data_IF_019789355938
#
_entry.id   IF_019789355938
#
_cell.length_a   1.000
_cell.length_b   1.000
_cell.length_c   1.000
_cell.angle_alpha   90.00
_cell.angle_beta   90.00
_cell.angle_gamma   90.00
#
_symmetry.space_group_name_H-M   'P 1'
#
loop_
_entity.id
_entity.type
_entity.pdbx_description
1 polymer ?
#
# COMPACT_ATOMS: atom_id res chain seq x y z
N UNK A 1 -34.37 69.05 -13.57
CA UNK A 1 -33.76 68.35 -12.14
C UNK A 1 -34.33 67.00 -11.54
N UNK A 2 -34.03 65.91 -12.35
CA UNK A 2 -34.51 64.62 -11.43
C UNK A 2 -33.20 63.63 -11.32
N UNK A 3 -33.10 62.71 -10.70
CA UNK A 3 -31.74 62.11 -10.08
C UNK A 3 -31.93 60.73 -11.00
N UNK A 4 -30.96 59.76 -11.31
CA UNK A 4 -30.91 58.45 -11.88
C UNK A 4 -30.37 57.84 -10.29
N UNK A 5 -30.96 57.23 -9.94
CA UNK A 5 -30.37 56.37 -9.09
C UNK A 5 -29.63 55.24 -9.90
N UNK A 6 -28.71 54.69 -8.82
CA UNK A 6 -27.46 54.02 -9.51
C UNK A 6 -27.57 52.83 -8.43
N UNK A 7 -28.31 51.59 -8.87
CA UNK A 7 -28.51 50.76 -7.77
C UNK A 7 -27.06 49.71 -7.66
N UNK A 8 -26.33 49.92 -6.92
CA UNK A 8 -25.06 48.49 -7.00
C UNK A 8 -25.71 47.43 -6.07
N UNK A 9 -25.67 46.54 -6.91
CA UNK A 9 -25.54 44.85 -6.29
C UNK A 9 -24.29 44.36 -5.76
N UNK A 10 -23.52 44.41 -4.55
CA UNK A 10 -22.78 44.03 -3.52
C UNK A 10 -22.78 42.30 -3.71
N UNK A 11 -22.13 41.55 -4.37
CA UNK A 11 -22.33 40.40 -4.33
C UNK A 11 -21.73 39.68 -3.05
N UNK A 12 -22.21 38.89 -2.41
CA UNK A 12 -20.89 38.27 -1.18
C UNK A 12 -20.00 37.38 -1.75
N UNK A 13 -18.63 37.59 -1.39
CA UNK A 13 -18.14 36.46 -1.49
C UNK A 13 -17.92 35.32 -0.62
N UNK A 14 -18.55 34.50 -0.46
CA UNK A 14 -17.95 33.41 0.50
C UNK A 14 -16.55 32.83 0.73
N UNK A 15 -16.16 33.78 1.70
CA UNK A 15 -14.29 32.62 1.57
C UNK A 15 -14.45 31.47 2.88
N UNK A 16 -14.64 30.42 2.28
CA UNK A 16 -13.98 29.38 2.36
C UNK A 16 -13.13 29.26 3.06
N UNK A 17 -12.66 29.24 4.58
CA UNK A 17 -11.44 29.26 5.36
C UNK A 17 -11.48 27.82 5.71
N UNK A 18 -11.15 27.20 5.17
CA UNK A 18 -11.08 25.60 5.48
C UNK A 18 -9.42 25.50 6.67
N UNK A 19 -9.51 25.75 7.80
CA UNK A 19 -8.73 25.75 8.48
C UNK A 19 -8.48 24.51 8.34
N UNK A 20 -7.09 24.18 7.74
CA UNK A 20 -6.13 22.96 8.40
C UNK A 20 -5.34 23.07 9.19
N UNK A 21 -6.15 22.01 11.07
CA UNK A 21 -5.96 22.06 11.63
C UNK A 21 -4.32 21.10 11.55
N UNK A 22 -3.37 21.82 11.63
CA UNK A 22 -1.94 20.56 11.44
C UNK A 22 -1.66 19.81 12.30
N UNK A 23 -1.58 18.24 12.24
CA UNK A 23 -1.52 17.13 13.20
C UNK A 23 -0.33 17.39 13.97
N UNK A 24 -0.50 17.39 15.54
CA UNK A 24 0.60 17.89 16.43
C UNK A 24 1.73 16.45 16.33
N UNK A 25 3.22 17.26 15.83
CA UNK A 25 3.82 16.88 15.42
C UNK A 25 3.95 16.09 14.15
N UNK A 26 3.24 16.23 13.00
CA UNK A 26 3.00 15.38 11.92
C UNK A 26 3.86 15.10 11.27
N UNK A 27 5.21 16.16 11.76
CA UNK A 27 6.48 15.62 11.22
C UNK A 27 6.74 13.72 11.46
N UNK A 28 6.58 13.57 12.45
CA UNK A 28 7.31 12.31 13.00
C UNK A 28 6.25 11.08 12.22
N UNK A 29 4.82 11.15 11.86
CA UNK A 29 4.02 10.56 12.19
C UNK A 29 4.26 10.02 10.46
N UNK A 30 4.52 8.43 11.08
CA UNK A 30 5.01 7.71 9.78
C UNK A 30 3.49 6.74 9.10
N UNK A 31 2.37 6.88 9.44
CA UNK A 31 1.23 6.43 8.94
C UNK A 31 0.63 7.00 7.87
N UNK A 32 0.19 6.17 6.83
CA UNK A 32 -0.53 6.68 5.71
C UNK A 32 -1.54 7.52 6.38
N UNK A 33 -1.91 8.82 5.18
CA UNK A 33 -3.03 9.71 5.64
C UNK A 33 -3.95 8.77 4.88
N UNK A 34 -4.17 7.78 4.23
CA UNK A 34 -5.38 7.34 3.34
C UNK A 34 -4.72 5.48 3.60
N UNK A 35 -6.10 4.96 3.52
CA UNK A 35 -6.12 3.18 3.50
C UNK A 35 -5.39 2.51 2.28
N UNK A 36 -5.36 3.55 1.08
CA UNK A 36 -5.28 3.02 -0.22
C UNK A 36 -3.79 3.50 -0.75
N UNK A 37 -3.14 2.61 -0.70
CA UNK A 37 -1.01 3.41 0.08
C UNK A 37 -0.67 2.72 -1.64
N UNK A 38 -0.09 4.23 -2.21
CA UNK A 38 0.80 3.83 -3.51
C UNK A 38 2.20 4.05 -3.32
N UNK A 39 3.02 3.00 -4.19
CA UNK A 39 4.35 2.70 -4.02
C UNK A 39 4.89 4.49 -4.25
N UNK A 40 6.26 5.01 -3.28
CA UNK A 40 6.68 6.13 -3.53
C UNK A 40 7.77 5.99 -4.50
N UNK A 41 8.44 4.86 -4.82
CA UNK A 41 9.69 5.01 -5.22
C UNK A 41 9.83 3.48 -5.86
N UNK A 42 10.51 3.62 -7.34
CA UNK A 42 10.26 2.36 -8.12
C UNK A 42 12.18 2.01 -7.61
N UNK A 43 12.26 0.92 -6.83
CA UNK A 43 13.91 0.00 -7.02
C UNK A 43 14.26 -0.42 -7.88
N UNK A 44 13.87 -1.50 -8.02
CA UNK A 44 14.63 -2.35 -8.96
C UNK A 44 13.45 -3.03 -10.42
N UNK A 45 14.35 -3.13 -11.80
CA UNK A 45 13.92 -3.67 -12.92
C UNK A 45 14.18 -4.45 -13.36
N UNK A 46 13.85 -5.73 -13.94
CA UNK A 46 14.48 -6.94 -13.82
C UNK A 46 13.39 -7.83 -15.59
N UNK A 47 14.19 -7.73 -16.12
CA UNK A 47 13.73 -8.22 -17.89
C UNK A 47 13.26 -7.32 -18.55
N UNK A 48 11.96 -7.60 -19.27
CA UNK A 48 11.20 -6.54 -19.63
C UNK A 48 10.06 -6.27 -19.61
N UNK A 49 10.04 -4.60 -19.00
CA UNK A 49 8.91 -3.95 -18.52
C UNK A 49 8.82 -2.51 -18.82
N UNK A 50 7.99 -2.37 -19.91
CA UNK A 50 7.75 -0.85 -20.40
C UNK A 50 6.98 -0.16 -19.18
N UNK A 51 7.59 1.19 -19.20
CA UNK A 51 7.19 1.86 -18.54
C UNK A 51 6.64 1.79 -16.55
N UNK A 52 7.48 0.99 -15.77
CA UNK A 52 7.16 0.84 -14.57
C UNK A 52 7.11 2.06 -13.72
N UNK A 53 7.44 3.28 -13.92
CA UNK A 53 6.91 3.80 -13.32
C UNK A 53 5.56 4.22 -13.13
N UNK A 54 4.54 3.67 -14.26
CA UNK A 54 2.93 3.57 -13.81
C UNK A 54 2.36 3.38 -12.64
N UNK A 55 3.26 2.57 -11.86
CA UNK A 55 2.37 2.07 -10.59
C UNK A 55 2.89 2.81 -9.34
N UNK A 56 3.53 3.97 -9.66
CA UNK A 56 3.90 4.90 -8.45
C UNK A 56 2.68 5.86 -7.96
N UNK A 57 2.66 6.19 -7.04
CA UNK A 57 1.84 7.08 -6.35
C UNK A 57 1.82 8.21 -7.31
N UNK A 58 2.63 9.04 -8.28
CA UNK A 58 2.83 9.59 -9.01
C UNK A 58 3.42 9.53 -10.47
N UNK A 59 3.16 9.02 -10.96
CA UNK A 59 3.41 8.45 -12.17
C UNK A 59 3.57 9.70 -12.93
N UNK A 60 4.70 9.13 -14.05
CA UNK A 60 5.68 9.90 -14.44
C UNK A 60 4.69 10.09 -16.12
N UNK A 61 4.12 9.57 -16.75
CA UNK A 61 3.61 9.39 -18.20
C UNK A 61 1.92 9.04 -17.99
N UNK A 62 1.45 8.67 -17.37
CA UNK A 62 -0.68 8.71 -17.25
C UNK A 62 -0.58 7.05 -17.71
N UNK A 63 0.84 6.33 -18.59
CA UNK A 63 0.50 5.38 -19.07
C UNK A 63 0.47 3.89 -18.29
N UNK A 64 0.31 2.74 -18.92
CA UNK A 64 0.49 1.47 -17.46
C UNK A 64 1.95 0.91 -17.76
N UNK A 65 1.84 0.54 -16.85
CA UNK A 65 3.49 -0.57 -17.31
C UNK A 65 2.96 -1.75 -17.46
N UNK A 66 3.88 -2.27 -18.34
CA UNK A 66 3.75 -3.76 -19.61
C UNK A 66 4.76 -4.68 -19.35
N UNK A 67 4.37 -5.35 -18.49
CA UNK A 67 5.26 -6.76 -18.55
C UNK A 67 5.48 -7.29 -19.36
N UNK A 68 6.56 -7.98 -19.89
CA UNK A 68 6.39 -8.71 -20.98
C UNK A 68 7.36 -9.65 -20.61
N UNK A 69 6.75 -11.24 -21.21
CA UNK A 69 7.71 -12.42 -21.44
C UNK A 69 7.93 -12.67 -19.82
N UNK A 70 8.68 -14.17 -20.05
CA UNK A 70 8.96 -14.62 -18.37
C UNK A 70 9.86 -13.83 -17.96
N UNK A 71 10.17 -13.92 -16.58
CA UNK A 71 11.06 -13.45 -15.80
C UNK A 71 11.21 -11.24 -15.54
N UNK A 72 10.02 -11.36 -16.41
CA UNK A 72 10.21 -9.42 -15.80
C UNK A 72 9.55 -9.66 -14.49
N UNK A 73 9.72 -8.08 -14.01
CA UNK A 73 9.71 -8.28 -12.29
C UNK A 73 10.24 -6.76 -12.34
N UNK A 74 9.36 -6.48 -11.40
CA UNK A 74 9.65 -4.73 -10.46
C UNK A 74 9.49 -4.93 -9.32
N UNK A 75 10.48 -4.15 -8.66
CA UNK A 75 10.46 -3.95 -7.24
C UNK A 75 10.35 -2.48 -6.92
N UNK A 76 9.23 -2.22 -5.63
CA UNK A 76 8.77 -1.00 -5.71
C UNK A 76 9.09 -0.79 -3.91
N UNK A 77 9.31 0.95 -3.90
CA UNK A 77 9.46 1.00 -2.16
C UNK A 77 8.47 2.34 -1.79
N UNK A 78 7.39 1.66 -0.73
CA UNK A 78 6.79 2.35 0.03
C UNK A 78 7.41 3.59 0.84
N UNK A 79 8.83 3.23 1.10
CA UNK A 79 9.30 4.33 2.15
C UNK A 79 9.49 4.22 3.29
N UNK A 80 8.46 3.38 3.74
CA UNK A 80 8.17 3.09 5.32
C UNK A 80 7.37 1.77 5.30
N UNK A 81 7.58 0.56 6.20
CA UNK A 81 6.86 -0.48 6.35
C UNK A 81 5.64 -0.03 6.17
N UNK A 82 4.64 -0.77 5.61
CA UNK A 82 3.35 -0.70 5.33
C UNK A 82 2.51 -1.96 5.64
N UNK A 83 1.16 -2.54 5.62
CA UNK A 83 0.60 -3.83 5.62
C UNK A 83 -0.23 -4.07 5.22
N UNK A 84 -1.20 -5.08 4.58
CA UNK A 84 -2.21 -5.14 3.86
C UNK A 84 -2.85 -5.82 2.63
N UNK A 85 -3.71 -5.97 1.94
CA UNK A 85 -4.43 -6.30 0.64
C UNK A 85 -3.78 -5.56 -0.66
N UNK A 86 -3.27 -6.11 -1.45
CA UNK A 86 -2.59 -5.96 -2.69
C UNK A 86 -4.23 -5.59 -3.56
N UNK A 87 -4.00 -4.13 -4.61
CA UNK A 87 -5.09 -4.02 -5.71
C UNK A 87 -4.70 -3.06 -6.70
N UNK A 88 -5.07 -3.73 -7.76
CA UNK A 88 -4.27 -3.27 -8.98
C UNK A 88 -5.58 -3.46 -9.86
N UNK A 89 -5.13 -2.73 -11.39
CA UNK A 89 -5.76 -3.17 -12.72
C UNK A 89 -4.95 -3.50 -13.82
N UNK A 90 -5.86 -4.49 -14.51
CA UNK A 90 -4.83 -4.64 -15.53
C UNK A 90 -6.00 -4.02 -16.45
N UNK A 91 -5.40 -3.38 -17.80
CA UNK A 91 -5.94 -2.92 -18.64
C UNK A 91 -6.09 -3.94 -19.95
N UNK A 92 -5.01 -4.54 -20.17
CA UNK A 92 -4.80 -5.26 -21.53
C UNK A 92 -3.56 -6.62 -21.29
N UNK A 93 -4.02 -7.69 -21.93
CA UNK A 93 -3.70 -9.14 -21.45
C UNK A 93 -3.29 -9.78 -23.17
N UNK A 94 -2.09 -10.01 -23.10
CA UNK A 94 -1.87 -10.92 -23.96
C UNK A 94 -1.56 -11.98 -23.74
N UNK A 95 -2.09 -13.32 -24.57
CA UNK A 95 -1.51 -14.56 -24.20
C UNK A 95 -2.91 -15.41 -23.22
N UNK A 96 -2.61 -16.66 -23.09
CA UNK A 96 -3.84 -17.48 -22.25
C UNK A 96 -3.31 -17.94 -21.18
N UNK A 97 -2.45 -17.34 -20.64
CA UNK A 97 -2.26 -18.38 -18.91
C UNK A 97 -1.11 -16.85 -18.32
N UNK A 98 -1.49 -16.16 -18.14
CA UNK A 98 -0.86 -14.97 -17.48
C UNK A 98 -0.69 -14.98 -15.92
N UNK A 99 0.18 -15.02 -15.40
CA UNK A 99 -0.04 -14.57 -14.12
C UNK A 99 1.35 -13.16 -13.10
N UNK A 100 0.63 -13.36 -12.92
CA UNK A 100 1.92 -12.09 -11.65
C UNK A 100 1.92 -12.58 -10.33
N UNK A 101 2.86 -12.75 -10.00
CA UNK A 101 3.39 -13.13 -8.77
C UNK A 101 3.78 -11.70 -7.40
N UNK A 102 3.26 -11.61 -6.66
CA UNK A 102 3.67 -10.15 -5.88
C UNK A 102 4.65 -11.15 -3.93
N UNK A 103 5.61 -10.55 -4.12
CA UNK A 103 6.86 -10.90 -2.83
C UNK A 103 6.61 -9.47 -1.83
N UNK A 104 6.89 -9.85 -0.87
CA UNK A 104 6.77 -8.50 0.49
C UNK A 104 8.46 -9.04 1.37
N UNK A 105 8.85 -7.94 1.23
CA UNK A 105 10.18 -8.00 2.22
C UNK A 105 10.22 -6.45 2.98
N UNK A 106 10.59 -6.42 4.15
CA UNK A 106 11.11 -5.19 5.33
C UNK A 106 12.47 -4.79 5.10
N UNK A 107 13.19 -5.61 4.47
CA UNK A 107 14.30 -5.17 4.28
C UNK A 107 15.40 -5.07 3.18
N UNK A 108 15.45 -4.26 2.26
CA UNK A 108 16.21 -3.82 0.96
C UNK A 108 17.27 -5.44 0.65
N UNK A 109 17.76 -5.52 1.81
CA UNK A 109 18.76 -6.71 1.63
C UNK A 109 18.73 -7.90 1.39
N UNK A 110 17.32 -8.29 1.25
CA UNK A 110 15.97 -9.86 1.03
C UNK A 110 14.98 -9.59 -0.18
N UNK A 111 15.55 -8.45 -0.58
CA UNK A 111 14.46 -8.58 -2.21
C UNK A 111 14.86 -9.19 -3.21
N UNK A 112 13.45 -9.99 -3.22
CA UNK A 112 13.70 -10.95 -4.23
C UNK A 112 12.36 -11.14 -4.96
N UNK A 113 12.08 -11.05 -6.24
CA UNK A 113 10.74 -11.54 -6.77
C UNK A 113 10.22 -13.16 -7.13
N UNK A 114 10.93 -13.69 -6.55
CA UNK A 114 10.55 -14.81 -6.25
C UNK A 114 10.52 -15.83 -4.93
N UNK A 115 10.52 -14.91 -3.85
CA UNK A 115 10.26 -14.68 -2.23
C UNK A 115 10.07 -14.06 -1.33
N UNK A 116 9.11 -14.11 -0.58
CA UNK A 116 9.13 -12.80 0.36
C UNK A 116 9.53 -13.21 1.94
N UNK A 117 9.77 -12.60 2.89
CA UNK A 117 9.54 -12.71 4.09
C UNK A 117 8.51 -13.73 4.60
N UNK A 118 9.41 -14.30 5.56
CA UNK A 118 8.10 -15.45 6.41
C UNK A 118 7.43 -15.02 7.45
N UNK A 119 6.40 -15.16 7.58
CA UNK A 119 6.03 -15.11 9.00
C UNK A 119 5.38 -16.01 9.60
N UNK A 120 6.32 -17.44 9.33
CA UNK A 120 6.01 -18.71 9.86
C UNK A 120 7.71 -19.10 10.24
N UNK A 121 7.68 -21.03 10.55
CA UNK A 121 8.27 -21.26 10.44
C UNK A 121 9.18 -21.58 9.46
N UNK A 122 8.50 -21.03 8.24
CA UNK A 122 9.24 -21.45 6.69
C UNK A 122 10.43 -20.38 6.81
N UNK A 123 11.74 -20.41 6.03
CA UNK A 123 12.72 -19.62 5.42
C UNK A 123 11.82 -18.78 4.65
N UNK A 124 11.23 -18.78 3.53
CA UNK A 124 10.49 -17.78 2.98
C UNK A 124 8.84 -17.73 2.95
N UNK A 125 8.27 -17.15 2.10
CA UNK A 125 7.03 -17.27 1.75
C UNK A 125 7.06 -17.36 0.23
N UNK A 126 6.17 -18.05 -0.56
CA UNK A 126 6.39 -18.10 -1.97
C UNK A 126 5.63 -16.61 -2.45
N UNK A 127 5.43 -16.48 -3.80
CA UNK A 127 5.07 -15.21 -3.98
C UNK A 127 3.21 -15.51 -3.90
N UNK A 128 2.19 -14.17 -3.35
CA UNK A 128 1.10 -13.99 -3.91
C UNK A 128 0.61 -14.32 -5.57
N UNK A 129 0.38 -15.50 -5.73
CA UNK A 129 -0.12 -15.61 -7.50
C UNK A 129 -1.34 -14.99 -8.10
N UNK A 130 -1.89 -14.49 -8.61
CA UNK A 130 -2.99 -14.05 -9.37
C UNK A 130 -2.94 -14.48 -10.75
N UNK A 131 -3.66 -15.37 -11.16
CA UNK A 131 -4.00 -15.70 -12.68
C UNK A 131 -5.20 -14.47 -13.43
N UNK A 132 -4.30 -13.95 -14.21
CA UNK A 132 -4.49 -12.79 -15.15
C UNK A 132 -5.62 -13.32 -16.66
N UNK A 133 -7.03 -13.69 -16.70
CA UNK A 133 -7.61 -14.41 -17.82
C UNK A 133 -7.90 -13.07 -18.92
N UNK A 134 -7.84 -11.99 -18.11
CA UNK A 134 -8.37 -10.66 -18.86
C UNK A 134 -8.05 -9.19 -17.99
N UNK A 135 -8.79 -8.35 -19.00
CA UNK A 135 -8.08 -7.18 -18.17
C UNK A 135 -9.94 -7.12 -17.68
N UNK A 136 -9.61 -5.99 -16.14
CA UNK A 136 -10.10 -5.90 -15.21
C UNK A 136 -9.52 -5.69 -13.61
N UNK A 137 -10.42 -5.62 -12.49
CA UNK A 137 -9.71 -4.64 -11.25
C UNK A 137 -9.83 -6.71 -10.54
N UNK A 138 -8.12 -6.36 -9.78
CA UNK A 138 -7.48 -7.51 -9.15
C UNK A 138 -7.20 -7.28 -7.47
N UNK A 139 -7.61 -8.21 -6.47
CA UNK A 139 -7.19 -7.77 -5.71
C UNK A 139 -7.12 -9.01 -4.36
N UNK A 140 -6.60 -8.63 -3.66
CA UNK A 140 -6.19 -9.65 -2.55
C UNK A 140 -7.17 -10.15 -1.87
N UNK A 141 -7.76 -11.31 -1.56
CA UNK A 141 -8.98 -11.70 -0.66
C UNK A 141 -8.16 -10.99 1.12
N UNK A 142 -8.42 -11.21 1.91
CA UNK A 142 -8.32 -10.54 3.17
C UNK A 142 -7.42 -11.41 3.78
N UNK A 143 -8.42 -12.65 3.65
CA UNK A 143 -7.62 -13.93 4.20
C UNK A 143 -6.07 -13.95 3.54
N UNK A 144 -5.63 -13.01 2.82
CA UNK A 144 -4.34 -13.01 1.75
C UNK A 144 -3.44 -11.53 2.38
N UNK A 145 -4.32 -10.81 3.51
CA UNK A 145 -3.42 -9.77 3.87
C UNK A 145 -2.03 -9.79 4.41
N UNK A 146 -0.92 -9.10 3.57
CA UNK A 146 0.38 -9.35 4.05
C UNK A 146 0.45 -8.10 5.37
N UNK A 147 1.22 -8.81 6.15
CA UNK A 147 1.85 -8.32 7.85
C UNK A 147 2.82 -6.99 7.34
N UNK A 148 3.55 -6.66 8.11
CA UNK A 148 4.83 -5.76 8.44
C UNK A 148 5.00 -5.81 6.73
N UNK A 149 6.07 -5.26 5.47
CA UNK A 149 6.60 -4.96 4.58
C UNK A 149 6.44 -3.93 4.29
N UNK A 150 7.99 -3.30 3.28
CA UNK A 150 8.31 -1.98 2.67
C UNK A 150 8.12 -1.91 1.15
N UNK A 151 8.63 -3.02 0.91
CA UNK A 151 9.11 -3.71 -0.77
C UNK A 151 8.43 -4.56 -1.07
N UNK A 152 7.80 -4.11 -2.05
CA UNK A 152 7.22 -5.54 -3.02
C UNK A 152 7.58 -5.28 -4.09
N UNK A 153 7.56 -7.05 -4.74
CA UNK A 153 8.24 -7.14 -5.83
C UNK A 153 7.16 -7.82 -6.61
N UNK A 154 6.96 -7.91 -7.83
CA UNK A 154 6.01 -8.17 -8.97
C UNK A 154 6.59 -8.80 -9.88
N UNK A 155 6.20 -9.99 -10.08
CA UNK A 155 6.49 -11.09 -11.42
C UNK A 155 5.83 -11.62 -12.06
N UNK A 156 6.07 -10.88 -13.49
CA UNK A 156 5.17 -11.62 -14.44
C UNK A 156 6.42 -13.16 -15.31
N UNK A 157 5.85 -14.45 -14.78
CA UNK A 157 6.55 -15.32 -15.09
C UNK A 157 5.36 -16.30 -16.01
N UNK A 158 5.32 -15.75 -17.49
CA UNK A 158 4.41 -16.48 -18.43
C UNK A 158 5.45 -15.82 -19.61
N UNK A 159 4.41 -16.14 -20.75
CA UNK A 159 5.42 -15.72 -22.13
C UNK A 159 4.88 -15.04 -22.88
N UNK A 160 3.46 -14.04 -22.27
CA UNK A 160 2.46 -13.36 -23.00
C UNK A 160 2.93 -11.79 -22.83
N UNK A 161 1.71 -11.09 -22.27
CA UNK A 161 2.73 -9.80 -21.77
C UNK A 161 0.98 -9.18 -20.86
N UNK A 162 1.45 -8.76 -19.97
CA UNK A 162 0.09 -7.86 -18.96
C UNK A 162 0.33 -6.29 -18.55
N UNK A 163 -0.49 -5.62 -18.70
CA UNK A 163 -0.62 -4.20 -18.83
C UNK A 163 -1.13 -3.83 -17.49
N UNK A 164 -0.66 -3.04 -16.27
CA UNK A 164 -1.09 -2.81 -15.10
C UNK A 164 -1.02 -1.30 -15.12
N UNK A 165 -2.14 -1.17 -13.81
CA UNK A 165 -1.98 0.51 -13.67
C UNK A 165 -2.65 0.24 -12.19
N UNK A 166 -2.79 1.46 -11.70
CA UNK A 166 -3.80 1.90 -10.42
C UNK A 166 -3.15 0.51 -8.84
N UNK A 167 -2.23 0.37 -9.03
CA UNK A 167 -1.70 -0.46 -8.06
C UNK A 167 -1.76 0.34 -6.76
N UNK A 168 -2.21 -0.29 -5.58
CA UNK A 168 -2.27 0.22 -4.37
C UNK A 168 -2.11 -0.98 -3.03
N UNK A 169 -2.08 -1.03 -2.23
CA UNK A 169 -2.30 -1.68 -0.81
C UNK A 169 -2.98 -1.01 0.28
N UNK A 170 -4.35 -1.81 0.08
CA UNK A 170 -5.47 -1.69 1.06
C UNK A 170 -4.98 -1.62 2.55
N UNK A 171 -4.35 -0.83 3.25
CA UNK A 171 -3.61 -0.46 4.53
C UNK A 171 -4.87 -1.41 5.62
N UNK A 172 -4.64 -2.22 6.44
CA UNK A 172 -5.43 -2.70 7.47
C UNK A 172 -5.12 -2.68 8.33
N UNK A 173 -3.90 -1.90 8.51
CA UNK A 173 -3.54 -2.35 10.33
C UNK A 173 -4.31 -0.75 10.97
N UNK A 174 -4.38 -0.92 12.44
CA UNK A 174 -5.46 -0.27 13.44
C UNK A 174 -7.15 -0.24 12.91
N UNK A 175 -7.72 -1.20 12.32
CA UNK A 175 -8.73 -1.21 11.53
C UNK A 175 -9.79 -0.42 12.01
N UNK A 176 -9.65 -0.41 13.55
CA UNK A 176 -10.56 1.08 14.21
C UNK A 176 -10.24 2.01 13.68
N UNK A 177 -9.24 2.71 13.64
CA UNK A 177 -8.84 4.12 13.37
C UNK A 177 -9.53 4.21 11.93
N UNK A 178 -10.45 5.53 11.92
CA UNK A 178 -10.78 6.33 10.71
C UNK A 178 -9.80 7.06 10.09
N UNK A 179 -9.22 7.70 10.76
CA UNK A 179 -8.03 8.75 10.66
C UNK A 179 -6.83 7.74 10.95
N UNK A 180 -6.03 7.44 10.34
CA UNK A 180 -4.96 6.75 10.31
C UNK A 180 -3.86 7.70 11.06
N UNK A 181 -3.63 8.82 11.09
CA UNK A 181 -2.77 9.64 11.70
C UNK A 181 -3.40 10.60 13.12
N UNK A 182 -4.22 10.16 13.16
CA UNK A 182 -4.89 10.76 14.81
C UNK A 182 -4.64 9.97 15.76
N UNK A 183 -3.24 10.15 16.25
CA UNK A 183 -3.02 9.80 17.37
C UNK A 183 -3.41 10.06 18.41
N UNK A 184 -4.23 9.63 19.75
CA UNK A 184 -4.96 9.78 20.69
C UNK A 184 -3.40 10.44 21.72
N UNK A 185 -2.44 10.15 21.51
CA UNK A 185 -1.48 10.36 22.83
C UNK A 185 -0.01 11.05 21.70
N UNK A 186 0.42 12.10 22.71
CA UNK A 186 1.72 12.19 21.58
C UNK A 186 3.05 12.95 22.58
N UNK A 187 3.88 12.98 22.39
CA UNK A 187 5.40 12.69 22.89
C UNK A 187 6.24 13.73 22.05
N UNK A 188 7.22 14.57 22.85
CA UNK A 188 7.97 15.45 22.44
C UNK A 188 8.60 15.91 23.24
N UNK A 189 10.08 16.25 23.26
CA UNK A 189 11.36 16.56 23.69
C UNK A 189 12.52 16.83 23.32
N UNK A 190 13.38 17.79 23.78
CA UNK A 190 14.81 18.40 23.10
C UNK A 190 15.26 17.74 22.27
N UNK A 191 15.08 16.02 22.38
CA UNK A 191 16.13 15.20 22.14
C UNK A 191 14.87 14.77 20.51
N UNK A 192 15.29 15.44 19.42
CA UNK A 192 15.34 14.46 18.16
C UNK A 192 15.04 13.18 18.14
N UNK A 193 16.64 12.85 18.32
CA UNK A 193 16.31 11.18 18.70
C UNK A 193 14.86 10.53 19.10
N UNK A 194 14.65 10.54 20.12
CA UNK A 194 13.73 10.54 21.13
C UNK A 194 12.78 10.55 20.71
N UNK A 195 12.62 11.54 19.96
CA UNK A 195 11.17 12.38 19.23
C UNK A 195 10.79 11.15 18.14
N UNK A 196 11.53 10.96 17.22
CA UNK A 196 12.20 9.76 16.11
C UNK A 196 11.18 8.49 16.72
N UNK A 197 12.45 8.01 18.05
CA UNK A 197 12.21 6.76 18.56
C UNK A 197 10.67 6.93 18.89
N UNK A 198 9.99 7.15 19.89
CA UNK A 198 8.87 7.42 20.43
C UNK A 198 7.65 7.01 18.79
N UNK A 199 7.92 7.67 18.03
CA UNK A 199 7.00 7.76 16.88
C UNK A 199 6.89 6.26 15.86
N UNK A 200 8.45 5.94 16.14
CA UNK A 200 8.40 4.93 15.12
C UNK A 200 7.53 3.65 16.11
N UNK A 201 8.01 3.89 17.77
CA UNK A 201 7.54 3.04 18.53
C UNK A 201 5.76 2.72 18.41
N UNK A 202 5.21 4.16 18.40
CA UNK A 202 3.76 4.23 18.23
C UNK A 202 3.23 4.08 16.39
N UNK A 203 3.76 3.93 15.18
CA UNK A 203 3.87 3.30 14.47
C UNK A 203 3.84 1.75 14.06
N UNK A 204 5.19 1.38 14.91
CA UNK A 204 5.18 -0.53 15.37
C UNK A 204 4.06 -0.89 16.03
N UNK A 205 3.60 -0.32 16.77
CA UNK A 205 1.99 -0.54 17.47
C UNK A 205 0.97 -0.31 16.83
N UNK A 206 0.82 0.07 15.85
CA UNK A 206 -0.60 0.37 14.95
C UNK A 206 -0.14 -0.57 13.79
N UNK A 207 1.33 -0.97 13.03
CA UNK A 207 1.01 -2.28 12.05
C UNK A 207 0.74 -3.16 12.61
N UNK A 208 1.04 -3.54 14.33
CA UNK A 208 0.97 -4.59 14.78
C UNK A 208 -0.67 -4.61 15.51
N UNK A 209 -1.21 -3.87 15.38
CA UNK A 209 -2.78 -4.36 15.67
C UNK A 209 -3.78 -4.68 13.88
N UNK A 210 -3.92 -5.72 14.24
CA UNK A 210 -4.96 -6.19 13.37
C UNK A 210 -6.56 -6.85 13.26
N UNK A 211 -7.56 -6.70 12.92
CA UNK A 211 -8.47 -7.71 12.70
C UNK A 211 -8.24 -8.93 13.22
N UNK A 212 -9.22 -8.70 14.50
CA UNK A 212 -9.10 -10.28 15.69
C UNK A 212 -9.45 -11.12 14.81
N UNK A 213 -10.39 -11.17 13.79
CA UNK A 213 -10.98 -12.57 12.45
C UNK A 213 -9.79 -12.56 11.68
N UNK A 214 -8.81 -12.11 11.74
CA UNK A 214 -7.73 -12.12 10.53
C UNK A 214 -6.31 -12.44 11.11
N UNK A 215 -5.71 -13.86 12.01
CA UNK A 215 -4.64 -13.84 12.28
C UNK A 215 -4.05 -15.15 11.66
N UNK A 216 -2.89 -15.47 11.77
CA UNK A 216 -1.72 -16.08 11.23
C UNK A 216 -2.66 -17.35 12.17
N UNK A 217 -3.13 -18.50 11.90
CA UNK A 217 -2.85 -19.68 12.50
C UNK A 217 -1.25 -20.33 12.28
N UNK A 218 -0.32 -19.98 13.35
CA UNK A 218 0.62 -20.67 13.88
C UNK A 218 0.59 -22.37 13.14
N UNK A 219 1.30 -22.39 12.08
CA UNK A 219 0.84 -23.92 11.45
C UNK A 219 1.02 -24.26 9.67
N UNK A 220 0.59 -23.02 8.93
CA UNK A 220 0.63 -23.44 7.23
C UNK A 220 2.12 -23.07 6.73
N UNK A 221 2.81 -23.79 6.00
CA UNK A 221 3.70 -23.62 5.09
C UNK A 221 3.67 -22.74 4.07
N UNK A 222 4.91 -22.15 3.90
CA UNK A 222 5.47 -21.08 3.17
C UNK A 222 4.56 -20.69 1.83
N UNK A 223 4.04 -22.02 1.09
CA UNK A 223 3.30 -22.10 0.08
C UNK A 223 2.08 -21.21 0.15
N UNK A 224 1.24 -20.88 -0.47
CA UNK A 224 -0.14 -20.40 -0.65
C UNK A 224 -0.65 -19.78 1.12
N UNK A 225 0.22 -19.15 1.79
CA UNK A 225 0.01 -18.43 2.99
C UNK A 225 -1.63 -17.95 2.94
N UNK A 226 -2.32 -17.92 4.13
CA UNK A 226 -3.35 -17.26 4.36
C UNK A 226 -3.34 -17.21 6.15
N UNK A 227 -4.14 -16.36 6.37
CA UNK A 227 -4.68 -15.04 7.42
C UNK A 227 -6.08 -15.70 8.20
N UNK A 228 -6.99 -16.88 8.23
CA UNK A 228 -7.89 -16.93 8.41
C UNK A 228 -8.57 -17.30 9.81
N UNK A 229 -7.40 -17.60 10.84
CA UNK A 229 -7.28 -17.52 12.09
C UNK A 229 -8.45 -16.15 13.20
N UNK A 230 -9.12 -16.85 13.53
CA UNK A 230 -9.25 -16.40 15.11
C UNK A 230 -8.55 -15.64 16.41
N UNK A 231 -7.89 -14.92 16.37
CA UNK A 231 -7.01 -14.71 17.22
C UNK A 231 -7.44 -14.52 18.29
N UNK A 232 -8.61 -13.76 18.99
CA UNK A 232 -9.61 -13.54 19.76
C UNK A 232 -11.06 -13.42 19.59
N UNK A 233 -11.88 -13.84 20.42
CA UNK A 233 -13.24 -13.39 20.25
C UNK A 233 -13.59 -12.33 21.14
N UNK A 234 -14.40 -11.22 20.76
CA UNK A 234 -14.83 -10.28 21.80
C UNK A 234 -15.27 -11.02 23.06
N UNK A 235 -14.55 -11.30 24.56
CA UNK A 235 -15.69 -11.59 25.87
C UNK A 235 -16.65 -10.01 25.78
N UNK A 236 -17.48 -10.13 25.98
CA UNK A 236 -18.31 -9.41 26.14
C UNK A 236 -18.31 -8.95 27.46
#
# INVERSE_FOLDING_TARGET
MNFARLLLYAAPTLLFSSSVSATKFSEYILAPSQRSVAPKTLREVHGTVNNPGALLLRPSNGTDAVFIGSNSSVTLDFGVNIGGTVEFDITSVSGTDEFLGFSFTESSLWISPYQGDSASNATYDSPLWFKIPSAGRYAAAKERQRGGFRYMSIWHNSTGSVSVKNLSVNFTASPEMVDLQKYPGYFNSDSEKLNRVWYAGAYTNQLCTADPAYGNALGIPGNDWYYNATISSKSR
#
